data_IF_564840885002
#
_entry.id   IF_564840885002
#
_cell.length_a   1.000
_cell.length_b   1.000
_cell.length_c   1.000
_cell.angle_alpha   90.00
_cell.angle_beta   90.00
_cell.angle_gamma   90.00
#
_symmetry.space_group_name_H-M   'P 1'
#
loop_
_entity.id
_entity.type
_entity.pdbx_description
1 polymer ?
#
# COMPACT_ATOMS: atom_id res chain seq x y z
N UNK A 1 21.34 0.90 0.86
CA UNK A 1 19.83 0.72 0.80
C UNK A 1 19.73 2.31 0.45
N UNK A 2 18.44 2.72 -0.22
CA UNK A 2 17.55 3.45 -0.74
C UNK A 2 15.99 3.49 -0.07
N UNK A 3 16.22 4.98 0.80
CA UNK A 3 15.39 5.10 2.08
C UNK A 3 14.31 6.19 1.60
N UNK A 4 13.43 6.20 2.11
CA UNK A 4 12.75 7.29 2.17
C UNK A 4 11.47 7.19 0.84
N UNK A 5 11.09 5.66 -0.16
CA UNK A 5 10.43 5.62 -1.12
C UNK A 5 8.88 5.27 -0.64
N UNK A 6 8.11 6.19 -1.62
CA UNK A 6 6.75 5.28 -1.55
C UNK A 6 6.38 3.65 -1.29
N UNK A 7 5.81 3.84 -0.37
CA UNK A 7 5.03 2.46 -0.28
C UNK A 7 4.28 1.85 -1.80
N UNK A 8 3.90 0.18 -1.97
CA UNK A 8 3.58 -0.36 -2.96
C UNK A 8 3.56 0.61 -4.21
N UNK A 9 5.23 1.34 -4.73
CA UNK A 9 5.16 2.47 -5.56
C UNK A 9 6.03 1.04 -6.68
N UNK A 10 6.60 1.54 -8.04
CA UNK A 10 7.26 0.78 -8.64
C UNK A 10 8.38 2.43 -8.97
N UNK A 11 9.39 1.45 -9.23
CA UNK A 11 10.76 2.54 -9.37
C UNK A 11 11.64 1.87 -10.67
N UNK A 12 11.98 3.03 -11.23
CA UNK A 12 13.04 2.24 -12.28
C UNK A 12 14.36 2.95 -11.01
N UNK A 13 14.98 1.61 -11.23
CA UNK A 13 16.63 2.56 -10.79
C UNK A 13 17.49 1.85 -11.73
N UNK A 14 18.55 3.25 -12.44
CA UNK A 14 19.48 3.01 -13.08
C UNK A 14 21.05 2.90 -11.86
N UNK A 15 21.85 1.82 -12.07
CA UNK A 15 23.12 1.87 -12.12
C UNK A 15 24.37 2.13 -12.99
N UNK A 16 25.26 3.38 -12.93
CA UNK A 16 26.32 3.10 -13.55
C UNK A 16 27.13 2.68 -13.14
N UNK A 17 28.51 2.04 -13.69
CA UNK A 17 29.77 2.16 -13.18
C UNK A 17 30.76 4.01 -13.66
N UNK A 18 31.20 4.38 -12.71
CA UNK A 18 32.18 5.28 -12.46
C UNK A 18 33.75 4.85 -12.20
N UNK A 19 34.48 5.46 -13.30
CA UNK A 19 36.00 5.32 -13.50
C UNK A 19 36.44 6.52 -13.46
N UNK A 20 37.16 6.94 -12.51
CA UNK A 20 37.74 8.60 -12.93
C UNK A 20 36.41 9.49 -12.84
N UNK A 21 36.42 10.09 -13.85
CA UNK A 21 35.70 11.14 -14.07
C UNK A 21 34.75 10.74 -15.67
N UNK A 22 35.10 8.97 -16.06
CA UNK A 22 34.32 8.93 -16.80
C UNK A 22 33.29 7.72 -16.03
N UNK A 23 31.77 8.17 -16.84
CA UNK A 23 30.47 7.44 -16.42
C UNK A 23 30.41 5.83 -17.92
N UNK A 24 30.04 5.20 -17.49
CA UNK A 24 30.12 3.85 -18.26
C UNK A 24 28.43 3.54 -18.56
N UNK A 25 27.55 2.61 -19.06
CA UNK A 25 26.37 2.02 -19.71
C UNK A 25 25.52 1.39 -18.54
N UNK A 26 24.70 2.85 -18.09
CA UNK A 26 23.55 1.98 -17.18
C UNK A 26 23.61 0.48 -17.02
N UNK A 27 23.11 0.09 -15.88
CA UNK A 27 22.02 -1.11 -15.89
C UNK A 27 20.68 -0.86 -15.21
N UNK A 28 19.62 -0.89 -15.69
CA UNK A 28 18.41 -0.84 -15.10
C UNK A 28 17.43 -1.95 -14.85
N UNK A 29 17.52 -1.64 -13.57
CA UNK A 29 16.41 -2.47 -12.44
C UNK A 29 14.96 -1.74 -12.75
N UNK A 30 13.82 -2.91 -12.84
CA UNK A 30 12.50 -2.08 -11.87
C UNK A 30 12.40 -2.54 -10.53
N UNK A 31 11.76 -2.33 -9.78
CA UNK A 31 11.19 -2.66 -8.20
C UNK A 31 10.19 -1.91 -7.59
N UNK A 32 9.87 -2.90 -7.02
CA UNK A 32 8.50 -2.44 -6.03
C UNK A 32 8.64 -2.35 -4.97
N UNK A 33 8.47 -0.99 -4.19
CA UNK A 33 8.52 -1.03 -2.34
C UNK A 33 7.40 -2.01 -1.57
N UNK A 34 7.81 -2.64 -0.79
CA UNK A 34 6.64 -3.39 0.20
C UNK A 34 5.41 -2.58 0.13
N UNK A 35 4.31 -3.49 0.16
CA UNK A 35 2.58 -2.96 0.14
C UNK A 35 2.23 -2.32 1.28
N UNK A 36 1.68 -1.66 0.99
CA UNK A 36 0.74 -0.82 2.44
C UNK A 36 0.27 -1.67 3.14
N UNK A 37 0.18 -1.21 4.78
CA UNK A 37 0.05 -1.50 5.81
C UNK A 37 -0.98 -2.27 6.01
N UNK A 38 -2.03 -2.97 6.60
CA UNK A 38 -3.32 -3.51 6.45
C UNK A 38 -3.79 -2.74 7.72
N UNK A 39 -5.16 -2.27 6.98
CA UNK A 39 -6.23 -1.49 8.02
C UNK A 39 -6.36 -1.89 9.22
N UNK A 40 -6.13 -1.33 10.36
CA UNK A 40 -6.41 -1.81 11.65
C UNK A 40 -7.23 -1.07 12.32
N UNK A 41 -7.89 -1.31 13.89
CA UNK A 41 -9.26 -1.00 14.66
C UNK A 41 -10.57 -0.92 13.68
N UNK A 42 -10.70 -1.96 12.55
CA UNK A 42 -11.72 -1.78 11.97
C UNK A 42 -12.93 -2.29 12.70
N UNK A 43 -14.27 -1.39 12.76
CA UNK A 43 -14.87 -1.77 13.64
C UNK A 43 -16.57 -0.99 13.21
N UNK A 44 -17.16 -2.19 13.78
CA UNK A 44 -18.80 -1.26 13.63
C UNK A 44 -19.38 -0.87 14.79
N UNK A 45 -19.72 0.41 14.31
CA UNK A 45 -20.38 1.16 15.38
C UNK A 45 -21.72 1.81 14.89
N UNK A 46 -22.49 1.70 16.08
CA UNK A 46 -24.11 2.43 15.82
C UNK A 46 -25.15 1.27 15.20
N UNK A 47 -24.34 0.01 15.06
CA UNK A 47 -25.28 -0.82 14.30
C UNK A 47 -27.04 -1.02 14.29
N UNK A 48 -27.89 -0.69 13.52
CA UNK A 48 -28.91 -0.81 13.74
C UNK A 48 -29.56 -2.24 12.66
N UNK A 49 -30.79 -2.45 12.54
CA UNK A 49 -31.59 -3.08 11.49
C UNK A 49 -31.48 -2.54 10.13
N UNK A 50 -30.83 -1.61 9.71
CA UNK A 50 -30.83 -1.10 8.09
C UNK A 50 -29.69 -0.43 8.06
N UNK A 51 -28.45 -0.09 9.07
CA UNK A 51 -27.40 1.10 8.81
C UNK A 51 -26.38 0.86 9.91
N UNK A 52 -25.03 0.60 9.55
CA UNK A 52 -23.92 0.74 10.90
C UNK A 52 -22.87 1.99 10.14
N UNK A 53 -22.44 2.71 11.11
CA UNK A 53 -21.49 3.36 11.38
C UNK A 53 -20.11 2.42 11.09
N UNK A 54 -18.89 2.57 9.99
CA UNK A 54 -18.04 1.37 9.94
C UNK A 54 -16.49 2.72 10.66
N UNK A 55 -15.66 2.59 11.41
CA UNK A 55 -14.35 3.35 11.81
C UNK A 55 -13.43 2.14 11.73
N UNK A 56 -12.12 2.77 11.13
CA UNK A 56 -11.02 2.47 11.01
C UNK A 56 -9.61 3.09 11.41
N UNK A 57 -8.55 2.64 11.66
CA UNK A 57 -6.99 3.76 11.71
C UNK A 57 -7.37 4.07 10.44
N UNK A 58 -6.82 5.16 9.71
CA UNK A 58 -6.18 6.01 8.48
C UNK A 58 -4.70 5.49 8.24
N UNK A 59 -4.74 4.99 7.02
CA UNK A 59 -3.42 4.12 6.41
C UNK A 59 -2.86 5.35 5.85
N UNK A 60 -1.72 5.89 6.31
CA UNK A 60 -0.92 6.76 5.11
C UNK A 60 -0.25 6.20 4.28
N UNK A 61 -0.32 7.36 3.29
CA UNK A 61 -0.05 7.16 1.93
C UNK A 61 -1.41 6.20 0.80
N UNK A 62 -2.33 6.20 1.09
CA UNK A 62 -3.23 5.28 0.46
C UNK A 62 -3.85 6.16 -0.39
N UNK A 63 -4.34 6.08 -1.61
CA UNK A 63 -4.89 6.96 -2.36
C UNK A 63 -6.86 6.75 -2.51
N UNK A 64 -7.22 5.68 -1.19
CA UNK A 64 -8.47 5.41 -0.96
C UNK A 64 -8.20 3.99 0.02
N UNK A 65 -9.99 3.39 0.23
CA UNK A 65 -10.09 2.30 0.93
C UNK A 65 -11.73 1.79 -0.58
N UNK A 66 -11.39 0.02 -0.34
CA UNK A 66 -12.47 -0.81 -1.02
C UNK A 66 -12.96 -1.23 0.40
N UNK A 67 -13.81 -0.85 0.80
CA UNK A 67 -15.12 -1.69 1.52
C UNK A 67 -16.09 -2.92 0.76
N UNK A 68 -15.81 -4.23 1.19
CA UNK A 68 -16.35 -5.26 0.81
C UNK A 68 -17.69 -5.69 2.00
N UNK A 69 -18.72 -6.06 1.32
CA UNK A 69 -19.69 -7.02 2.39
C UNK A 69 -20.38 -7.86 2.04
N UNK A 70 -21.01 -9.02 2.61
CA UNK A 70 -22.14 -9.50 1.92
C UNK A 70 -22.85 -10.05 3.13
N UNK A 71 -23.97 -10.29 2.82
CA UNK A 71 -25.09 -10.90 3.67
C UNK A 71 -24.65 -12.31 4.23
N UNK A 72 -24.35 -12.63 5.61
CA UNK A 72 -23.63 -13.89 6.14
C UNK A 72 -24.87 -14.67 6.57
N UNK A 73 -26.13 -15.68 6.25
CA UNK A 73 -26.93 -16.36 6.42
C UNK A 73 -26.45 -17.07 7.27
N UNK A 74 -26.61 -16.72 8.68
CA UNK A 74 -26.79 -17.94 9.59
C UNK A 74 -27.02 -19.15 9.45
N UNK A 75 -26.51 -20.26 9.17
CA UNK A 75 -26.83 -21.54 9.20
C UNK A 75 -27.72 -22.20 10.21
N UNK A 76 -28.88 -22.02 10.45
CA UNK A 76 -29.69 -22.64 11.78
C UNK A 76 -29.60 -23.92 11.35
#
# INVERSE_FOLDING_TARGET
TISNLRESSAYKIQVSPLVGSREGSPVLVTARTLDLPKVEGFAALNTTDGSTILHWTPVAGVSGYLLSWRHISVLE
#
